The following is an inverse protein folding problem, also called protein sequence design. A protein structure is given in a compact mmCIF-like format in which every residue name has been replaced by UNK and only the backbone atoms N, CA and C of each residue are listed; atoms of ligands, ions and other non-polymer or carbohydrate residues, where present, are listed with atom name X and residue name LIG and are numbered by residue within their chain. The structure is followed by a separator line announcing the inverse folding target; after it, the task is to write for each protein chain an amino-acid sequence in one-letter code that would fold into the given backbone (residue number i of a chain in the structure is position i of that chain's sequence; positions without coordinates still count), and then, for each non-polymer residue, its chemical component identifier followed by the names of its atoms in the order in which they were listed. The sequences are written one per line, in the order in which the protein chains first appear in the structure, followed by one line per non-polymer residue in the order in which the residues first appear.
data_IF_302087902467
#
_entry.id   IF_302087902467
#
_cell.length_a   1.000
_cell.length_b   1.000
_cell.length_c   1.000
_cell.angle_alpha   90.00
_cell.angle_beta   90.00
_cell.angle_gamma   90.00
#
_symmetry.space_group_name_H-M   'P 1'
#
loop_
_entity.id
_entity.type
_entity.pdbx_description
1 polymer ?
#
# COMPACT_ATOMS: atom_id res chain seq x y z
N UNK A 1 7.64 4.86 26.03
CA UNK A 1 7.50 3.83 24.96
C UNK A 1 6.46 3.91 24.52
N UNK A 2 6.38 4.51 23.27
CA UNK A 2 4.73 5.09 23.38
C UNK A 2 3.94 5.00 21.70
N UNK A 3 4.87 3.65 20.94
CA UNK A 3 4.98 3.34 19.84
C UNK A 3 4.60 2.29 19.67
N UNK A 4 3.20 1.19 19.88
CA UNK A 4 2.67 0.26 20.06
C UNK A 4 3.32 -0.26 18.36
N UNK A 5 4.07 -1.23 18.91
CA UNK A 5 4.40 -1.67 17.32
C UNK A 5 3.27 -3.07 16.95
N UNK A 6 2.00 -2.26 15.62
CA UNK A 6 1.15 -3.05 15.42
C UNK A 6 1.23 -3.83 14.00
N UNK A 7 2.86 -4.15 13.96
CA UNK A 7 3.81 -4.78 13.22
C UNK A 7 4.36 -6.14 13.44
N UNK A 8 4.17 -5.71 14.88
CA UNK A 8 4.65 -7.16 15.83
C UNK A 8 3.54 -8.25 16.66
N UNK A 9 3.60 -9.00 14.99
CA UNK A 9 2.50 -10.18 15.42
C UNK A 9 3.04 -11.28 16.79
N UNK A 10 3.60 -10.59 17.63
CA UNK A 10 4.48 -10.75 18.58
C UNK A 10 3.47 -10.89 20.53
N UNK A 11 2.46 -9.68 20.04
CA UNK A 11 1.78 -9.46 21.21
C UNK A 11 0.54 -10.42 21.82
N UNK A 12 0.19 -11.40 20.66
CA UNK A 12 -0.54 -12.60 20.83
C UNK A 12 -2.04 -12.27 20.57
N UNK A 13 -2.50 -10.57 20.02
CA UNK A 13 -3.78 -10.35 19.88
C UNK A 13 -4.66 -10.99 18.18
N UNK A 14 -5.64 -10.55 18.40
CA UNK A 14 -6.63 -11.42 17.26
C UNK A 14 -5.86 -10.97 16.13
N UNK A 15 -5.11 -11.62 15.35
CA UNK A 15 -5.01 -10.32 13.62
C UNK A 15 -5.62 -10.56 12.90
N UNK A 16 -6.48 -9.23 12.54
CA UNK A 16 -7.19 -8.91 11.16
C UNK A 16 -6.79 -9.69 10.11
N UNK A 17 -7.77 -11.15 9.70
CA UNK A 17 -7.38 -12.41 8.41
C UNK A 17 -6.73 -11.51 7.29
N UNK A 18 -7.29 -9.94 6.91
CA UNK A 18 -6.73 -9.53 6.15
C UNK A 18 -5.27 -9.56 6.31
N UNK A 19 -4.61 -9.12 7.20
CA UNK A 19 -3.34 -8.49 7.65
C UNK A 19 -2.32 -9.78 7.74
N UNK A 20 -2.92 -11.21 8.10
CA UNK A 20 -2.17 -12.18 8.66
C UNK A 20 -1.25 -12.46 7.74
N UNK A 21 -0.02 -12.82 7.84
CA UNK A 21 1.20 -13.09 7.11
C UNK A 21 1.26 -14.23 6.75
N UNK A 22 0.67 -14.87 7.85
CA UNK A 22 0.77 -16.90 7.89
C UNK A 22 -0.36 -17.15 7.19
N UNK A 23 -1.00 -16.47 6.23
CA UNK A 23 -2.42 -16.34 5.24
C UNK A 23 -1.22 -16.23 4.01
N UNK A 24 -0.63 -15.93 4.05
CA UNK A 24 0.13 -15.19 2.85
C UNK A 24 0.59 -16.59 1.62
N UNK A 25 0.13 -16.50 0.39
CA UNK A 25 0.44 -17.63 -0.33
C UNK A 25 1.85 -17.39 -0.80
N UNK A 26 2.52 -18.87 -0.74
CA UNK A 26 4.24 -18.65 -1.46
C UNK A 26 4.88 -18.17 -2.34
N UNK A 27 3.95 -17.70 -3.00
CA UNK A 27 4.22 -16.49 -4.27
C UNK A 27 4.27 -15.30 -3.94
N UNK A 28 4.00 -14.75 -2.97
CA UNK A 28 3.96 -13.39 -2.47
C UNK A 28 5.14 -13.71 -1.18
N UNK A 29 5.46 -14.27 -0.73
CA UNK A 29 6.60 -14.22 0.56
C UNK A 29 7.53 -12.92 0.44
N UNK A 30 8.35 -12.85 -0.37
CA UNK A 30 9.24 -11.67 -1.19
C UNK A 30 8.41 -10.81 -0.39
N UNK A 31 7.12 -10.44 -0.58
CA UNK A 31 6.50 -8.66 -0.32
C UNK A 31 5.90 -9.25 0.89
N UNK A 32 6.36 -9.85 1.64
CA UNK A 32 5.66 -10.04 2.59
C UNK A 32 5.49 -8.67 4.04
N UNK A 33 6.68 -8.05 3.76
CA UNK A 33 6.32 -7.12 4.56
C UNK A 33 6.39 -6.34 4.51
N UNK A 34 5.27 -5.98 3.22
CA UNK A 34 4.55 -4.80 2.71
C UNK A 34 2.81 -5.13 3.60
N UNK A 35 2.64 -5.92 4.07
CA UNK A 35 1.42 -6.11 4.37
C UNK A 35 0.81 -5.72 5.58
N UNK A 36 0.28 -4.60 5.95
CA UNK A 36 -0.28 -4.03 6.75
C UNK A 36 -0.57 -2.78 6.78
N UNK A 37 -0.77 -1.65 7.59
CA UNK A 37 -1.48 -0.30 7.46
C UNK A 37 -0.06 0.74 8.00
N UNK A 38 -0.18 1.43 6.86
CA UNK A 38 1.09 2.40 6.70
C UNK A 38 0.65 3.50 6.73
N UNK A 39 0.53 4.77 7.87
CA UNK A 39 0.20 6.17 7.97
C UNK A 39 0.91 7.03 8.41
N UNK A 40 0.97 8.25 7.54
CA UNK A 40 2.05 9.12 7.85
C UNK A 40 1.19 10.58 7.83
N UNK A 41 1.19 11.30 9.18
CA UNK A 41 0.48 12.80 9.24
C UNK A 41 1.54 13.77 8.87
N UNK A 42 2.92 13.61 8.29
CA UNK A 42 3.70 14.59 8.34
C UNK A 42 4.71 14.48 7.44
N UNK A 43 4.14 13.34 6.46
CA UNK A 43 5.30 13.00 5.44
C UNK A 43 5.33 13.37 4.33
N UNK A 44 4.10 13.58 3.95
CA UNK A 44 3.83 13.94 2.13
C UNK A 44 4.27 15.29 1.78
N UNK A 45 5.03 15.80 1.16
CA UNK A 45 5.40 16.94 0.61
C UNK A 45 4.97 16.80 -1.01
N UNK A 46 4.11 17.48 -1.36
CA UNK A 46 3.93 17.78 -3.01
C UNK A 46 4.60 18.77 -3.71
N UNK A 47 5.87 18.39 -4.90
CA UNK A 47 6.33 19.13 -5.57
C UNK A 47 5.99 19.01 -7.22
N UNK A 48 5.36 19.89 -7.55
CA UNK A 48 5.74 20.16 -8.97
C UNK A 48 5.69 21.47 -9.35
N UNK A 49 6.28 21.47 -10.33
CA UNK A 49 6.39 22.95 -10.92
C UNK A 49 5.73 23.89 -11.36
N UNK A 50 4.22 23.49 -11.37
CA UNK A 50 3.36 23.98 -12.15
C UNK A 50 2.09 24.19 -10.69
N UNK A 51 1.97 23.59 -9.01
CA UNK A 51 1.47 23.53 -8.58
C UNK A 51 2.03 24.01 -6.96
N UNK A 52 1.49 24.69 -6.30
CA UNK A 52 2.31 25.46 -4.78
C UNK A 52 2.27 23.77 -4.18
N UNK A 53 3.62 24.18 -3.45
CA UNK A 53 3.79 23.07 -2.51
C UNK A 53 3.21 22.85 -1.11
N UNK A 54 2.75 22.00 -0.82
CA UNK A 54 1.70 21.50 0.04
C UNK A 54 2.57 20.33 1.02
N UNK A 55 1.87 20.17 1.92
CA UNK A 55 1.97 18.75 3.16
C UNK A 55 0.84 18.24 2.74
N UNK A 56 0.69 17.16 2.97
CA UNK A 56 -0.76 15.91 3.27
C UNK A 56 -0.76 14.72 4.15
N UNK A 57 -1.58 14.23 4.39
CA UNK A 57 -1.85 13.07 5.33
C UNK A 57 -1.62 12.01 4.27
N UNK A 58 -1.20 10.49 4.99
CA UNK A 58 -1.48 9.69 3.66
C UNK A 58 -1.22 8.49 4.78
N UNK A 59 -2.64 7.57 4.23
CA UNK A 59 -2.53 5.97 4.70
C UNK A 59 -2.58 5.10 3.52
N UNK A 60 -1.83 4.28 3.10
CA UNK A 60 -1.75 2.70 2.57
C UNK A 60 -2.08 2.15 3.17
N UNK A 61 -3.07 0.85 2.69
CA UNK A 61 -3.88 -0.55 3.24
C UNK A 61 -2.84 -1.69 2.04
N UNK A 62 -2.52 -2.51 2.63
CA UNK A 62 -1.71 -3.60 1.90
C UNK A 62 -2.53 -4.32 2.14
N UNK A 63 -2.73 -5.42 2.02
CA UNK A 63 -4.07 -6.23 2.71
C UNK A 63 -3.92 -7.26 1.93
N UNK A 64 -4.16 -8.54 2.05
CA UNK A 64 -4.67 -10.25 1.38
C UNK A 64 -5.59 -10.15 0.74
N UNK A 65 -5.43 -10.40 -0.57
CA UNK A 65 -6.97 -10.68 -1.27
C UNK A 65 -7.51 -11.96 -0.68
N UNK A 66 -8.85 -11.68 -1.18
CA UNK A 66 -9.65 -13.10 -0.87
C UNK A 66 -9.21 -14.12 -1.93
N UNK A 67 -8.14 -14.66 -1.72
CA UNK A 67 -7.92 -15.90 -2.30
C UNK A 67 -9.25 -16.67 -2.96
N UNK A 68 -9.92 -16.72 -3.89
CA UNK A 68 -10.81 -17.60 -4.28
C UNK A 68 -9.72 -18.34 -5.26
N UNK A 69 -9.83 -19.92 -5.22
CA UNK A 69 -8.57 -20.76 -5.32
C UNK A 69 -7.93 -21.16 -6.85
N UNK A 70 -8.99 -19.71 -8.18
CA UNK A 70 -9.01 -19.78 -9.54
C UNK A 70 -8.01 -18.48 -9.71
N UNK A 71 -7.34 -17.57 -9.18
CA UNK A 71 -6.93 -16.70 -9.75
C UNK A 71 -5.59 -16.28 -9.16
N UNK A 72 -4.92 -15.65 -9.91
CA UNK A 72 -3.34 -15.86 -9.36
C UNK A 72 -3.10 -14.79 -8.46
N UNK A 73 -2.57 -15.08 -7.13
CA UNK A 73 -2.54 -14.36 -5.89
C UNK A 73 -1.95 -13.37 -6.28
N UNK A 74 -3.02 -11.79 -5.44
CA UNK A 74 -2.14 -10.75 -5.64
C UNK A 74 -2.33 -10.20 -3.93
N UNK A 75 -2.09 -9.01 -3.77
CA UNK A 75 -2.37 -8.07 -2.34
C UNK A 75 -2.75 -7.01 -2.79
N UNK A 76 -4.11 -6.30 -2.05
CA UNK A 76 -5.14 -4.98 -2.07
C UNK A 76 -4.27 -3.85 -2.11
N UNK A 77 -3.86 -3.57 -2.80
CA UNK A 77 -3.40 -2.20 -2.44
C UNK A 77 -4.57 -0.80 -2.46
N UNK A 78 -4.45 0.06 -1.44
CA UNK A 78 -5.44 0.86 -0.92
C UNK A 78 -4.01 2.16 -0.59
N UNK A 79 -4.45 3.68 -1.21
CA UNK A 79 -4.00 4.64 -0.55
C UNK A 79 -4.83 5.72 -0.76
N UNK A 80 -4.60 6.18 0.11
CA UNK A 80 -5.66 7.58 0.64
C UNK A 80 -4.76 8.88 1.36
N UNK A 81 -5.21 9.92 0.86
CA UNK A 81 -4.61 10.99 1.03
C UNK A 81 -5.55 12.41 1.90
N UNK A 82 -5.11 13.26 2.87
CA UNK A 82 -5.96 14.00 2.99
C UNK A 82 -5.27 15.47 3.29
N UNK A 83 -5.87 16.11 3.23
CA UNK A 83 -5.47 18.05 3.53
C UNK A 83 -5.24 17.97 5.35
N UNK A 84 -4.00 18.16 5.62
CA UNK A 84 -3.68 18.17 7.13
C UNK A 84 -4.00 19.76 8.14
N UNK A 85 -4.39 20.71 6.53
CA UNK A 85 -4.37 22.26 7.09
C UNK A 85 -6.22 22.26 7.63
N UNK A 86 -6.67 21.15 7.65
CA UNK A 86 -7.51 21.69 7.99
C UNK A 86 -7.83 20.64 9.25
N UNK A 87 -8.94 21.00 9.98
CA UNK A 87 -9.45 19.87 11.28
C UNK A 87 -9.52 18.55 11.57
N UNK A 88 -8.62 17.23 12.26
CA UNK A 88 -8.51 16.21 11.98
C UNK A 88 -10.56 15.63 11.76
N UNK A 89 -11.39 16.62 12.63
CA UNK A 89 -13.05 16.52 12.69
C UNK A 89 -12.85 16.67 11.75
N UNK A 90 -12.88 16.93 9.92
CA UNK A 90 -12.80 17.33 9.13
C UNK A 90 -12.13 16.85 7.99
N UNK A 91 -11.74 15.01 7.95
CA UNK A 91 -11.20 14.79 6.79
C UNK A 91 -11.47 15.41 5.62
N UNK A 92 -10.82 16.22 4.73
CA UNK A 92 -10.87 16.40 3.33
C UNK A 92 -10.13 15.40 2.48
N UNK A 93 -10.79 14.70 1.55
CA UNK A 93 -9.81 13.82 0.39
C UNK A 93 -9.19 14.65 -0.59
N UNK A 94 -7.78 14.40 -0.44
CA UNK A 94 -7.43 14.70 -1.30
C UNK A 94 -6.85 14.42 -2.87
N UNK A 95 -6.74 13.22 -2.63
CA UNK A 95 -6.24 11.60 -3.57
C UNK A 95 -6.64 10.19 -3.00
N UNK A 96 -6.80 9.71 -3.65
CA UNK A 96 -7.12 8.21 -3.56
C UNK A 96 -6.53 6.73 -4.95
N UNK A 97 -5.98 5.94 -4.52
CA UNK A 97 -5.88 4.99 -5.09
C UNK A 97 -6.11 3.59 -4.88
N UNK A 98 -6.67 2.49 -5.51
CA UNK A 98 -6.97 1.79 -5.57
C UNK A 98 -6.19 0.77 -6.28
N UNK A 99 -5.78 -0.63 -5.93
CA UNK A 99 -5.18 -1.30 -6.70
C UNK A 99 -4.73 -2.83 -6.52
N UNK A 100 -3.59 -3.50 -7.36
CA UNK A 100 -2.90 -4.57 -6.86
C UNK A 100 -1.91 -5.06 -6.90
N UNK A 101 -1.13 -5.57 -5.66
CA UNK A 101 -0.32 -5.55 -6.13
C UNK A 101 0.16 -7.33 -6.57
N UNK A 102 1.29 -7.82 -7.36
CA UNK A 102 1.19 -9.06 -7.85
C UNK A 102 3.21 -9.23 -8.39
N UNK A 103 3.44 -10.45 -7.66
CA UNK A 103 4.51 -11.14 -8.23
C UNK A 103 4.42 -12.20 -8.96
N UNK A 104 5.93 -11.97 -9.74
CA UNK A 104 5.92 -13.05 -11.31
C UNK A 104 7.14 -13.52 -10.89
N UNK A 105 7.68 -15.09 -11.02
CA UNK A 105 9.26 -15.18 -10.73
C UNK A 105 9.61 -15.40 -11.92
N UNK A 106 10.16 -14.86 -12.60
CA UNK A 106 11.22 -14.50 -13.59
C UNK A 106 12.07 -16.13 -13.79
N UNK A 107 11.97 -17.27 -13.81
CA UNK A 107 13.04 -18.57 -13.99
C UNK A 107 14.00 -18.19 -14.92
N UNK A 108 14.32 -17.70 -15.84
CA UNK A 108 15.48 -17.19 -16.59
C UNK A 108 16.92 -16.52 -15.62
N UNK A 109 15.91 -15.33 -14.91
CA UNK A 109 16.97 -14.39 -14.58
C UNK A 109 16.99 -14.85 -13.18
N UNK A 110 16.04 -15.41 -12.26
CA UNK A 110 15.94 -15.97 -11.16
C UNK A 110 15.57 -15.22 -10.30
N UNK A 111 14.96 -14.08 -10.31
CA UNK A 111 14.23 -13.08 -9.88
C UNK A 111 12.88 -12.75 -9.55
N UNK A 112 12.28 -12.26 -8.63
CA UNK A 112 10.93 -12.01 -8.74
C UNK A 112 10.63 -10.52 -9.36
N UNK A 113 9.77 -10.73 -10.31
CA UNK A 113 9.24 -9.78 -10.58
C UNK A 113 8.32 -8.84 -10.08
N UNK A 114 7.73 -7.68 -9.88
CA UNK A 114 7.14 -7.45 -8.53
C UNK A 114 5.82 -6.20 -9.58
N UNK A 115 5.04 -6.06 -9.43
CA UNK A 115 4.13 -5.18 -10.52
C UNK A 115 2.93 -4.70 -9.95
N UNK A 116 2.77 -3.25 -9.62
CA UNK A 116 1.45 -3.00 -9.06
C UNK A 116 0.74 -2.24 -10.22
N UNK A 117 -0.37 -2.48 -10.21
CA UNK A 117 -1.43 -1.95 -11.20
C UNK A 117 -2.75 -0.71 -9.68
N UNK A 118 -3.02 0.24 -10.43
CA UNK A 118 -3.76 1.47 -9.49
C UNK A 118 -4.52 2.19 -10.47
N UNK A 119 -5.57 1.96 -10.11
CA UNK A 119 -6.24 3.31 -10.45
C UNK A 119 -6.92 4.30 -9.80
N UNK A 120 -6.30 5.72 -9.93
CA UNK A 120 -6.55 6.90 -9.03
C UNK A 120 -7.89 7.84 -8.87
N UNK A 121 -8.90 8.53 -8.30
CA UNK A 121 -9.45 8.98 -8.23
C UNK A 121 -9.85 10.56 -9.06
N UNK A 122 -8.65 10.43 -9.55
CA UNK A 122 -8.68 11.65 -10.94
C UNK A 122 -8.48 10.76 -12.38
N UNK A 123 -9.30 10.06 -12.58
CA UNK A 123 -9.88 9.03 -13.50
C UNK A 123 -8.26 8.59 -13.85
N UNK A 124 -7.32 8.42 -13.89
CA UNK A 124 -6.48 7.71 -14.21
C UNK A 124 -5.51 6.70 -13.87
N UNK A 125 -5.02 5.71 -14.58
CA UNK A 125 -4.61 4.04 -14.64
C UNK A 125 -2.86 3.92 -14.60
N UNK A 126 -2.46 3.68 -13.97
CA UNK A 126 -1.11 3.13 -14.04
C UNK A 126 -0.36 1.75 -13.32
N UNK A 127 0.62 1.45 -14.16
CA UNK A 127 0.72 -0.12 -14.21
C UNK A 127 2.67 0.19 -14.25
N UNK A 128 2.91 -0.65 -13.01
CA UNK A 128 4.58 -0.16 -13.39
C UNK A 128 4.71 -1.76 -12.62
N UNK A 129 6.27 -2.01 -13.12
CA UNK A 129 6.88 -3.34 -12.83
C UNK A 129 8.57 -3.51 -13.14
N UNK A 130 8.58 -3.94 -11.72
CA UNK A 130 10.30 -3.82 -11.40
C UNK A 130 10.36 -2.37 -10.55
N UNK A 131 9.96 -2.02 -9.54
CA UNK A 131 10.26 -1.56 -8.75
C UNK A 131 8.74 -0.67 -8.21
N UNK A 132 8.42 -1.06 -7.32
CA UNK A 132 7.29 -0.56 -6.06
C UNK A 132 7.98 0.37 -5.33
N UNK A 133 8.42 1.96 -6.25
CA UNK A 133 8.48 2.85 -5.37
C UNK A 133 7.06 3.24 -5.07
N UNK A 134 7.45 3.63 -3.63
CA UNK A 134 6.01 4.40 -3.64
C UNK A 134 7.10 6.05 -3.83
N UNK A 135 6.13 6.02 -4.96
CA UNK A 135 6.83 7.82 -5.22
C UNK A 135 5.43 8.28 -4.72
N UNK A 136 5.53 9.20 -3.51
CA UNK A 136 4.84 9.54 -2.55
C UNK A 136 5.28 10.94 -3.91
N UNK A 137 3.80 11.81 -4.27
CA UNK A 137 3.86 12.50 -5.24
C UNK A 137 4.71 14.05 -4.37
#
# INVERSE_FOLDING_TARGET
MEHCPRMCQACGERVDPAYDVRRLPKELKSVAWLVGRWRSEFGGKAFFPTIPKFTYGEQIDISISDITRRVKPSLNYTAFAWDISVPETELVEIHSENGYISVNHDEKADVDIISLTTAMSNGKTFSHTNGIVCKLW
#
